data_IF_610045545201
#
_entry.id   IF_610045545201
#
_cell.length_a   1.000
_cell.length_b   1.000
_cell.length_c   1.000
_cell.angle_alpha   90.00
_cell.angle_beta   90.00
_cell.angle_gamma   90.00
#
_symmetry.space_group_name_H-M   'P 1'
#
loop_
_entity.id
_entity.type
_entity.pdbx_description
1 polymer ?
#
# COMPACT_ATOMS: atom_id res chain seq x y z
N UNK A 1 -3.69 8.95 15.24
CA UNK A 1 -2.54 8.15 14.81
C UNK A 1 -2.24 8.09 13.81
N UNK A 2 -0.69 7.74 13.24
CA UNK A 2 -0.27 7.36 12.08
C UNK A 2 -0.36 6.12 11.55
N UNK A 3 -0.55 5.22 10.40
CA UNK A 3 -0.92 4.05 10.20
C UNK A 3 0.24 4.28 9.28
N UNK A 4 0.68 3.38 9.22
CA UNK A 4 1.01 2.78 6.95
C UNK A 4 1.10 1.15 7.13
N UNK A 5 0.33 0.93 5.69
CA UNK A 5 0.41 -0.08 5.08
C UNK A 5 1.33 -0.38 4.28
N UNK A 6 2.08 -1.83 4.45
CA UNK A 6 2.43 -1.96 3.36
C UNK A 6 2.14 -3.03 2.46
N UNK A 7 1.64 -3.27 1.09
CA UNK A 7 1.07 -4.16 0.14
C UNK A 7 2.02 -4.32 -0.66
N UNK A 8 2.49 -5.42 -1.10
CA UNK A 8 3.78 -5.17 -2.29
C UNK A 8 3.02 -4.43 -3.55
N UNK A 9 1.73 -5.68 -4.02
CA UNK A 9 1.26 -4.96 -5.44
C UNK A 9 -0.49 -4.93 -4.97
N UNK A 10 -1.10 -3.74 -5.00
CA UNK A 10 -2.38 -3.20 -5.08
C UNK A 10 -3.04 -3.79 -6.62
N UNK A 11 -3.95 -4.17 -6.53
CA UNK A 11 -5.30 -4.30 -7.71
C UNK A 11 -6.50 -4.70 -7.18
N UNK A 12 -7.44 -4.45 -7.59
CA UNK A 12 -9.01 -4.46 -6.80
C UNK A 12 -9.41 -5.80 -7.19
N UNK A 13 -9.13 -6.76 -7.45
CA UNK A 13 -9.83 -7.91 -7.04
C UNK A 13 -9.27 -9.05 -6.60
N UNK A 14 -8.37 -8.93 -5.70
CA UNK A 14 -7.13 -9.20 -4.57
C UNK A 14 -7.91 -9.40 -3.45
N UNK A 15 -8.26 -10.76 -2.64
CA UNK A 15 -9.07 -10.59 -1.06
C UNK A 15 -8.11 -9.61 -0.18
N UNK A 16 -6.68 -10.01 -0.05
CA UNK A 16 -6.27 -9.18 0.57
C UNK A 16 -5.93 -7.26 0.05
N UNK A 17 -5.97 -7.16 -0.83
CA UNK A 17 -5.70 -5.57 -1.45
C UNK A 17 -7.43 -4.84 -1.11
N UNK A 18 -8.32 -5.72 -1.38
CA UNK A 18 -10.09 -4.87 -1.00
C UNK A 18 -9.96 -4.74 0.75
N UNK A 19 -9.73 -6.11 1.43
CA UNK A 19 -9.33 -6.25 3.09
C UNK A 19 -8.30 -4.89 3.42
N UNK A 20 -7.24 -4.96 3.23
CA UNK A 20 -6.64 -3.74 3.67
C UNK A 20 -6.94 -2.44 2.83
N UNK A 21 -7.61 -2.19 1.96
CA UNK A 21 -7.96 -0.87 1.74
C UNK A 21 -9.52 -0.20 2.29
N UNK A 22 -10.61 -1.91 3.26
CA UNK A 22 -11.21 -1.68 3.71
C UNK A 22 -10.79 -1.31 5.21
N UNK A 23 -9.67 -1.59 5.71
CA UNK A 23 -9.39 -1.32 7.30
C UNK A 23 -8.65 -0.16 6.70
N UNK A 24 -8.08 0.08 5.94
CA UNK A 24 -7.36 1.58 5.50
C UNK A 24 -8.64 2.61 5.77
N UNK A 25 -9.51 2.64 5.19
CA UNK A 25 -10.99 3.22 5.11
C UNK A 25 -11.56 3.67 6.19
N UNK A 26 -11.81 2.69 7.04
CA UNK A 26 -12.50 2.54 8.40
C UNK A 26 -11.52 3.13 9.69
N UNK A 27 -9.92 2.86 9.55
CA UNK A 27 -9.20 4.09 10.27
C UNK A 27 -9.50 5.01 9.77
N UNK A 28 -9.62 5.62 8.69
CA UNK A 28 -9.39 7.45 8.20
C UNK A 28 -10.68 7.93 8.93
N UNK A 29 -11.96 7.16 8.73
CA UNK A 29 -13.71 7.22 9.24
C UNK A 29 -13.14 7.77 10.66
N UNK A 30 -12.67 7.07 11.36
CA UNK A 30 -12.00 7.61 12.90
C UNK A 30 -11.31 8.05 13.02
N UNK A 31 -10.81 9.16 12.31
CA UNK A 31 -9.71 10.68 12.35
C UNK A 31 -8.41 10.04 12.05
N UNK A 32 -8.04 8.75 11.94
CA UNK A 32 -6.69 8.46 11.59
C UNK A 32 -5.80 9.09 10.39
N UNK A 33 -4.63 9.09 10.68
CA UNK A 33 -3.95 9.31 9.07
C UNK A 33 -3.39 8.29 8.43
N UNK A 34 -3.37 7.66 7.49
CA UNK A 34 -3.23 6.55 6.99
C UNK A 34 -2.20 6.63 5.58
N UNK A 35 -1.22 6.04 5.28
CA UNK A 35 -0.42 6.13 4.07
C UNK A 35 -0.56 4.79 3.58
N UNK A 36 -0.22 4.16 2.60
CA UNK A 36 -0.07 2.79 1.94
C UNK A 36 1.31 3.24 1.13
N UNK A 37 2.26 2.14 1.25
CA UNK A 37 3.46 1.52 0.01
C UNK A 37 3.37 0.78 -0.37
N UNK A 38 3.63 0.53 -1.32
CA UNK A 38 3.50 -0.20 -2.87
C UNK A 38 4.28 -0.17 -3.96
N UNK A 39 4.52 -1.58 -4.40
CA UNK A 39 5.70 -1.51 -5.55
C UNK A 39 4.65 -0.97 -7.00
N UNK A 40 2.97 -1.42 -6.74
CA UNK A 40 2.52 -1.00 -8.03
C UNK A 40 1.34 -0.89 -7.72
N UNK A 41 0.21 0.50 -7.98
CA UNK A 41 -1.02 0.26 -7.91
C UNK A 41 -1.68 0.16 -9.18
N UNK A 42 -2.80 -0.16 -9.01
CA UNK A 42 -4.03 -0.64 -10.62
C UNK A 42 -5.25 -0.67 -9.71
N UNK A 43 -5.88 0.27 -10.45
CA UNK A 43 -7.54 0.71 -10.19
C UNK A 43 -7.99 2.22 -9.40
N UNK A 44 -8.45 2.71 -9.24
CA UNK A 44 -8.97 3.90 -8.59
C UNK A 44 -8.42 4.24 -7.43
N UNK A 45 -7.46 5.50 -7.47
CA UNK A 45 -6.65 5.85 -6.14
C UNK A 45 -7.99 6.36 -5.00
N UNK A 46 -7.71 6.00 -3.81
CA UNK A 46 -8.89 5.81 -2.74
C UNK A 46 -8.52 7.54 -2.23
N UNK A 47 -9.79 8.10 -1.26
CA UNK A 47 -10.15 9.31 -0.47
C UNK A 47 -8.41 10.02 -0.51
N UNK A 48 -8.71 11.65 -0.16
CA UNK A 48 -7.44 12.08 -0.29
C UNK A 48 -6.49 12.04 0.91
N UNK A 49 -7.12 11.50 2.11
CA UNK A 49 -7.43 11.02 3.15
C UNK A 49 -6.22 9.93 3.62
N UNK A 50 -5.98 9.13 2.54
CA UNK A 50 -5.52 8.31 2.21
C UNK A 50 -3.92 8.16 0.96
N UNK A 51 -2.75 8.32 1.32
CA UNK A 51 -1.67 8.82 0.91
C UNK A 51 -1.10 7.15 0.69
N UNK A 52 -1.05 7.34 -1.26
CA UNK A 52 -0.34 6.36 -1.64
C UNK A 52 0.89 6.85 -2.23
N UNK A 53 1.96 5.76 -1.97
CA UNK A 53 2.82 5.96 -2.15
C UNK A 53 3.64 4.64 -2.59
N UNK A 54 3.62 5.37 -4.50
CA UNK A 54 4.41 3.96 -5.06
C UNK A 54 5.88 3.86 -5.22
N UNK A 55 6.27 2.90 -5.01
CA UNK A 55 7.77 2.96 -4.92
C UNK A 55 8.53 1.66 -5.57
N UNK A 56 8.83 1.85 -7.41
CA UNK A 56 8.60 0.90 -7.98
C UNK A 56 10.38 0.30 -7.82
N UNK A 57 10.50 -0.89 -7.48
CA UNK A 57 11.50 -2.00 -7.33
C UNK A 57 11.64 -2.80 -8.66
N UNK A 58 13.04 -3.22 -8.44
CA UNK A 58 13.46 -3.80 -9.83
C UNK A 58 14.32 -5.32 -8.66
N UNK A 59 14.15 -6.25 -9.47
CA UNK A 59 15.07 -7.07 -8.98
C UNK A 59 15.51 -8.58 -9.52
N UNK A 60 16.44 -8.92 -9.72
CA UNK A 60 16.46 -10.18 -10.78
C UNK A 60 15.80 -11.24 -10.22
N UNK A 61 14.99 -11.67 -8.96
CA UNK A 61 14.03 -12.81 -8.40
C UNK A 61 13.02 -11.76 -8.23
N UNK A 62 12.08 -12.21 -7.44
CA UNK A 62 10.89 -11.55 -7.31
C UNK A 62 11.18 -11.29 -5.50
N UNK A 63 12.01 -12.21 -4.69
CA UNK A 63 12.00 -12.02 -3.33
C UNK A 63 13.44 -10.43 -3.28
N UNK A 64 14.43 -10.64 -4.08
CA UNK A 64 15.21 -9.58 -3.93
C UNK A 64 14.46 -8.46 -4.45
N UNK A 65 13.55 -8.60 -5.23
CA UNK A 65 12.77 -7.15 -5.28
C UNK A 65 11.53 -6.77 -4.39
N UNK A 66 11.31 -7.95 -3.70
CA UNK A 66 10.55 -7.42 -2.32
C UNK A 66 11.71 -6.85 -1.24
N UNK A 67 12.52 -7.50 -1.36
CA UNK A 67 13.29 -6.55 -0.22
C UNK A 67 13.86 -5.58 -0.75
N UNK A 68 14.21 -5.28 -1.51
CA UNK A 68 14.50 -4.10 -1.93
C UNK A 68 13.12 -2.66 -1.70
N UNK A 69 12.39 -3.57 -1.84
CA UNK A 69 11.19 -2.23 -1.69
C UNK A 69 10.87 -2.35 0.09
N UNK A 70 10.61 -3.16 0.82
CA UNK A 70 11.28 -3.32 1.81
C UNK A 70 12.38 -2.18 2.32
N UNK A 71 13.35 -2.68 2.07
CA UNK A 71 14.42 -1.31 2.29
C UNK A 71 14.32 -0.01 2.01
N UNK A 72 12.95 0.07 0.68
CA UNK A 72 12.92 1.67 0.44
C UNK A 72 12.07 2.14 1.19
N UNK A 73 10.98 1.36 2.07
CA UNK A 73 9.84 1.89 2.68
C UNK A 73 10.57 2.35 4.04
N UNK A 74 11.48 1.50 4.69
CA UNK A 74 11.90 1.96 6.15
C UNK A 74 13.57 2.14 6.06
#
# INVERSE_FOLDING_TARGET
>A
MKFAFLIFKYFPFGGMQRDMLRTAKELVKRGHSVEIFTISWDGDLPPAEIKVHVLPQKGLFNYQRYQRFIDAAF
#
